data_IF_975857386141
#
_entry.id   IF_975857386141
#
_cell.length_a   1.000
_cell.length_b   1.000
_cell.length_c   1.000
_cell.angle_alpha   90.00
_cell.angle_beta   90.00
_cell.angle_gamma   90.00
#
_symmetry.space_group_name_H-M   'P 1'
#
loop_
_entity.id
_entity.type
_entity.pdbx_description
1 polymer ?
#
# COMPACT_ATOMS: atom_id res chain seq x y z
N UNK A 1 -34.60 67.56 8.36
CA UNK A 1 -33.05 68.24 8.69
C UNK A 1 -32.20 67.32 9.19
N UNK A 2 -30.90 66.99 8.83
CA UNK A 2 -29.94 68.39 8.01
C UNK A 2 -29.11 67.96 7.84
N UNK A 3 -27.85 67.96 6.53
CA UNK A 3 -26.92 67.71 6.17
C UNK A 3 -25.51 67.86 7.33
N UNK A 4 -25.07 66.40 7.04
CA UNK A 4 -23.64 66.03 6.07
C UNK A 4 -22.78 67.63 5.73
N UNK A 5 -21.34 67.41 6.17
CA UNK A 5 -19.93 67.89 5.78
C UNK A 5 -18.90 67.46 6.71
N UNK A 6 -17.90 66.96 6.07
CA UNK A 6 -16.74 67.59 5.64
C UNK A 6 -15.93 68.46 6.26
N UNK A 7 -14.43 68.25 6.54
CA UNK A 7 -13.36 68.17 5.55
C UNK A 7 -12.11 67.42 6.53
N UNK A 8 -11.36 66.80 5.64
CA UNK A 8 -9.88 66.77 5.19
C UNK A 8 -8.90 67.38 6.24
N UNK A 9 -8.02 66.66 6.57
CA UNK A 9 -6.26 66.91 6.26
C UNK A 9 -5.57 65.37 5.77
N UNK A 10 -4.51 65.43 5.38
CA UNK A 10 -3.42 63.87 5.45
C UNK A 10 -3.07 63.63 4.40
N UNK A 11 -2.15 64.21 3.15
CA UNK A 11 -1.69 64.18 2.05
C UNK A 11 -0.40 63.23 2.74
N UNK A 12 0.35 61.84 2.09
CA UNK A 12 1.37 61.41 2.01
C UNK A 12 1.70 60.44 0.70
N UNK A 13 2.64 60.99 0.00
CA UNK A 13 2.53 60.53 -1.33
C UNK A 13 3.76 60.25 -1.65
N UNK A 14 3.82 58.48 -1.68
CA UNK A 14 5.73 58.29 -2.07
C UNK A 14 5.57 56.94 -2.85
N UNK A 15 6.19 57.10 -4.42
CA UNK A 15 7.03 55.98 -4.70
C UNK A 15 6.65 54.73 -5.53
N UNK A 16 6.17 54.21 -6.56
CA UNK A 16 6.15 53.41 -7.25
C UNK A 16 7.57 52.64 -6.92
N UNK A 17 7.35 51.35 -6.77
CA UNK A 17 8.87 50.23 -7.45
C UNK A 17 8.34 49.18 -7.38
N UNK A 18 8.42 49.05 -8.88
CA UNK A 18 7.53 47.53 -9.56
C UNK A 18 8.68 46.66 -9.72
N UNK A 19 8.84 45.70 -8.62
CA UNK A 19 10.01 44.52 -8.31
C UNK A 19 9.12 43.47 -9.24
N UNK A 20 9.40 43.47 -10.43
CA UNK A 20 9.46 42.69 -11.48
C UNK A 20 11.06 41.70 -11.22
N UNK A 21 10.44 40.06 -10.56
CA UNK A 21 11.66 39.18 -10.31
C UNK A 21 11.08 37.93 -10.63
N UNK A 22 11.96 37.08 -11.46
CA UNK A 22 11.28 36.15 -12.73
C UNK A 22 11.17 35.09 -11.65
N UNK A 23 10.06 34.36 -11.68
CA UNK A 23 10.14 32.76 -11.31
C UNK A 23 10.95 32.13 -11.61
N UNK A 24 12.25 32.09 -10.92
CA UNK A 24 13.42 31.28 -11.62
C UNK A 24 12.96 29.55 -11.29
N UNK A 25 12.58 28.97 -12.48
CA UNK A 25 12.38 27.53 -12.66
C UNK A 25 13.75 26.66 -12.50
N UNK A 26 13.69 25.87 -11.22
CA UNK A 26 14.89 24.94 -11.00
C UNK A 26 14.87 23.79 -12.22
N UNK A 27 15.65 23.82 -13.33
CA UNK A 27 16.12 22.71 -13.91
C UNK A 27 16.52 21.75 -13.36
N UNK A 28 16.42 20.79 -12.72
CA UNK A 28 17.25 19.76 -12.59
C UNK A 28 17.40 19.05 -13.71
N UNK A 29 19.07 18.95 -14.16
CA UNK A 29 19.28 18.27 -14.96
C UNK A 29 20.80 17.88 -15.11
N UNK A 30 21.50 17.02 -14.01
CA UNK A 30 22.61 16.74 -14.00
C UNK A 30 22.78 15.76 -15.07
N UNK A 31 24.07 16.01 -15.84
CA UNK A 31 24.62 14.89 -16.71
C UNK A 31 25.80 15.01 -16.27
N UNK A 32 26.49 13.47 -15.40
CA UNK A 32 27.58 13.09 -14.87
C UNK A 32 28.75 13.47 -16.15
N UNK A 33 30.15 13.86 -16.13
CA UNK A 33 31.23 13.60 -16.85
C UNK A 33 31.74 15.21 -16.79
N UNK A 34 32.46 15.83 -16.30
CA UNK A 34 33.56 16.37 -16.61
C UNK A 34 34.19 16.64 -15.62
N UNK A 35 35.06 15.90 -14.54
CA UNK A 35 35.52 16.04 -13.90
C UNK A 35 37.09 16.03 -14.47
N UNK A 36 38.02 17.23 -14.14
CA UNK A 36 39.32 17.65 -14.96
C UNK A 36 40.38 16.47 -14.28
N UNK A 37 40.81 16.08 -15.08
CA UNK A 37 42.05 15.09 -15.05
C UNK A 37 43.65 16.49 -15.22
N UNK A 38 43.90 16.67 -14.32
CA UNK A 38 45.16 17.66 -14.06
C UNK A 38 46.91 16.19 -13.93
N UNK A 39 47.45 17.02 -14.44
CA UNK A 39 48.54 16.48 -15.23
C UNK A 39 49.59 15.67 -14.46
N UNK A 40 50.51 14.76 -14.90
CA UNK A 40 51.76 14.69 -14.50
C UNK A 40 52.60 13.73 -15.77
N UNK A 41 53.84 13.93 -15.37
CA UNK A 41 54.82 14.01 -16.74
C UNK A 41 55.71 12.45 -16.03
N UNK A 42 56.39 11.81 -17.08
CA UNK A 42 57.59 11.72 -18.82
C UNK A 42 57.61 10.79 -18.67
N UNK A 43 58.71 10.19 -19.87
CA UNK A 43 58.69 11.34 -21.23
C UNK A 43 58.74 10.13 -21.80
N UNK A 44 59.32 10.09 -23.34
CA UNK A 44 59.95 9.31 -24.19
C UNK A 44 58.39 9.00 -25.15
N UNK A 45 58.56 8.90 -27.39
CA UNK A 45 59.49 8.91 -27.92
C UNK A 45 59.82 9.68 -28.82
N UNK A 46 60.58 10.38 -29.37
CA UNK A 46 61.09 10.90 -30.81
C UNK A 46 61.09 10.76 -32.24
N UNK A 47 60.24 10.00 -32.99
CA UNK A 47 60.63 9.87 -34.10
C UNK A 47 60.28 10.38 -35.81
N UNK A 48 61.14 11.59 -35.71
CA UNK A 48 61.21 12.73 -36.97
C UNK A 48 60.55 11.79 -38.27
N UNK A 49 59.47 12.70 -38.83
CA UNK A 49 59.86 12.76 -40.27
C UNK A 49 59.58 14.40 -40.92
N UNK A 50 60.41 15.05 -41.37
CA UNK A 50 60.94 16.53 -42.14
C UNK A 50 60.13 16.73 -43.43
N UNK A 51 59.56 17.88 -43.42
CA UNK A 51 58.63 18.56 -44.31
C UNK A 51 59.36 18.35 -45.75
N UNK A 52 59.01 17.75 -46.93
CA UNK A 52 59.51 18.37 -48.10
C UNK A 52 58.52 19.04 -48.95
N UNK A 53 58.93 20.48 -48.50
CA UNK A 53 58.08 21.32 -49.87
C UNK A 53 58.22 21.13 -51.32
N UNK A 54 57.17 20.72 -52.24
CA UNK A 54 57.05 20.73 -53.66
C UNK A 54 57.06 19.42 -54.41
N UNK A 55 55.63 18.70 -53.90
CA UNK A 55 55.41 17.77 -55.16
C UNK A 55 53.35 18.25 -55.57
N UNK A 56 52.55 17.80 -56.00
CA UNK A 56 51.23 18.40 -56.68
C UNK A 56 50.30 18.60 -55.47
N UNK A 57 49.62 19.37 -55.55
CA UNK A 57 48.14 18.81 -55.47
C UNK A 57 47.26 18.68 -56.27
N UNK A 58 47.10 17.06 -55.93
CA UNK A 58 46.00 16.12 -56.62
C UNK A 58 44.54 17.03 -56.02
N UNK A 59 44.73 17.81 -57.08
CA UNK A 59 43.07 18.56 -57.31
C UNK A 59 41.71 17.79 -57.40
N UNK A 60 41.38 17.63 -55.59
CA UNK A 60 39.98 16.90 -55.57
C UNK A 60 38.98 18.04 -56.20
N UNK A 61 39.02 18.80 -57.15
CA UNK A 61 38.49 19.83 -57.85
C UNK A 61 37.32 18.76 -58.20
N UNK A 62 36.02 19.31 -58.13
CA UNK A 62 34.76 18.57 -58.35
C UNK A 62 33.67 17.49 -58.04
N UNK A 63 34.12 17.19 -57.11
CA UNK A 63 33.63 16.29 -56.13
C UNK A 63 33.02 16.96 -54.69
N UNK A 64 32.55 18.29 -54.88
CA UNK A 64 31.66 18.41 -53.57
C UNK A 64 30.50 17.04 -53.32
N UNK A 65 30.13 16.14 -52.51
CA UNK A 65 28.82 15.38 -52.16
C UNK A 65 28.25 15.98 -52.41
N UNK A 66 27.29 16.59 -53.18
CA UNK A 66 25.94 17.01 -53.57
C UNK A 66 25.36 16.12 -52.71
N UNK A 67 24.86 16.09 -51.61
CA UNK A 67 24.72 15.78 -50.03
C UNK A 67 23.19 16.09 -50.69
N UNK A 68 22.74 15.33 -51.22
CA UNK A 68 21.30 15.44 -51.86
C UNK A 68 20.20 15.80 -51.03
N UNK A 69 18.99 17.16 -51.42
CA UNK A 69 18.07 17.92 -51.14
C UNK A 69 17.26 16.52 -50.04
N UNK A 70 17.13 15.41 -50.35
CA UNK A 70 16.47 14.27 -49.72
C UNK A 70 17.02 13.98 -48.78
N UNK A 71 18.87 13.56 -49.09
CA UNK A 71 19.53 13.31 -47.35
C UNK A 71 20.19 14.15 -46.47
N UNK A 72 19.70 15.53 -47.00
CA UNK A 72 19.66 16.41 -46.05
C UNK A 72 18.55 16.76 -45.21
N UNK A 73 17.21 16.39 -46.11
CA UNK A 73 16.48 16.49 -45.39
C UNK A 73 15.62 15.03 -44.31
N UNK A 74 16.55 13.74 -44.86
CA UNK A 74 16.43 12.58 -44.37
C UNK A 74 17.18 12.65 -43.11
N UNK A 75 18.63 13.36 -42.85
CA UNK A 75 18.93 13.62 -41.91
C UNK A 75 18.30 14.83 -40.88
N UNK A 76 17.79 15.88 -41.16
CA UNK A 76 17.12 16.63 -40.68
C UNK A 76 15.78 16.08 -40.15
N UNK A 77 15.34 14.98 -40.59
CA UNK A 77 13.90 14.76 -40.12
C UNK A 77 14.10 12.94 -39.47
N UNK A 78 15.67 12.31 -39.51
CA UNK A 78 16.04 11.87 -38.25
C UNK A 78 16.15 12.35 -36.59
N UNK A 79 16.69 13.85 -37.32
CA UNK A 79 17.15 14.76 -35.86
C UNK A 79 16.35 14.98 -35.19
N UNK A 80 14.87 15.80 -36.09
CA UNK A 80 13.64 16.04 -35.26
C UNK A 80 13.00 14.67 -34.72
N UNK A 81 13.04 13.77 -35.55
CA UNK A 81 12.71 11.62 -34.75
C UNK A 81 13.27 12.09 -33.81
N UNK A 82 14.30 12.69 -33.22
CA UNK A 82 15.21 11.90 -32.07
C UNK A 82 15.12 13.52 -31.09
N UNK A 83 14.79 14.71 -31.62
CA UNK A 83 14.37 15.43 -30.71
C UNK A 83 12.83 15.55 -30.29
N UNK A 84 12.21 14.79 -31.06
CA UNK A 84 10.57 14.32 -30.86
C UNK A 84 10.98 13.44 -29.54
N UNK A 85 10.21 14.54 -28.29
CA UNK A 85 10.20 13.79 -27.23
C UNK A 85 8.61 12.24 -27.74
N UNK A 86 8.83 11.46 -27.79
CA UNK A 86 7.90 10.08 -27.68
C UNK A 86 6.14 10.44 -26.85
N UNK A 87 5.12 10.66 -27.94
CA UNK A 87 3.77 10.75 -27.07
C UNK A 87 3.75 10.07 -25.71
N UNK A 88 3.99 11.35 -25.01
CA UNK A 88 3.45 10.37 -22.97
C UNK A 88 1.60 9.33 -23.84
N UNK A 89 2.26 7.77 -23.17
CA UNK A 89 0.99 7.08 -23.44
C UNK A 89 -0.13 7.58 -22.50
N UNK A 90 -1.33 7.88 -23.00
CA UNK A 90 -2.27 8.71 -22.09
C UNK A 90 -2.83 7.19 -21.84
N UNK A 91 -3.20 7.32 -20.52
CA UNK A 91 -3.62 6.24 -20.02
C UNK A 91 -2.51 5.21 -19.04
N UNK A 92 -1.50 5.47 -18.76
CA UNK A 92 -0.55 4.43 -17.86
C UNK A 92 -0.54 5.31 -16.75
N UNK A 93 -0.47 4.08 -16.10
CA UNK A 93 -0.40 4.42 -14.40
C UNK A 93 0.76 3.21 -14.06
N UNK A 94 1.90 3.70 -13.30
CA UNK A 94 2.49 2.44 -12.74
C UNK A 94 3.65 1.58 -14.26
N UNK A 95 3.67 1.88 -15.11
CA UNK A 95 3.86 1.39 -16.24
C UNK A 95 2.74 0.49 -17.34
N UNK A 96 1.64 0.37 -16.41
CA UNK A 96 0.66 -0.26 -16.91
C UNK A 96 -0.76 0.35 -17.80
N UNK A 97 -1.30 -0.02 -18.53
CA UNK A 97 -2.21 0.00 -18.92
C UNK A 97 -3.95 0.19 -18.67
N UNK A 98 -4.25 1.21 -18.35
CA UNK A 98 -5.60 1.51 -17.65
C UNK A 98 -6.59 1.30 -18.51
N UNK A 99 -7.75 1.38 -17.88
CA UNK A 99 -8.94 0.98 -18.51
C UNK A 99 -9.93 1.99 -17.31
N UNK A 100 -11.07 3.44 -17.68
CA UNK A 100 -11.54 3.78 -16.88
C UNK A 100 -13.17 3.25 -16.60
N UNK A 101 -13.37 3.09 -15.89
CA UNK A 101 -15.00 2.97 -15.25
C UNK A 101 -15.32 3.65 -14.02
N UNK A 102 -17.10 3.44 -13.92
CA UNK A 102 -17.83 4.23 -13.15
C UNK A 102 -18.67 3.28 -13.10
N UNK A 103 -19.32 3.75 -11.49
CA UNK A 103 -20.51 2.63 -10.80
C UNK A 103 -21.76 3.90 -10.19
N UNK A 104 -22.74 3.49 -10.03
CA UNK A 104 -23.21 4.60 -9.71
C UNK A 104 -24.47 4.00 -8.69
N UNK A 105 -24.53 3.75 -7.39
CA UNK A 105 -25.18 3.57 -6.07
C UNK A 105 -26.23 4.69 -5.28
N UNK A 106 -27.13 4.05 -4.16
CA UNK A 106 -27.83 4.60 -4.00
C UNK A 106 -29.28 5.63 -4.86
N UNK A 107 -29.78 6.00 -4.29
CA UNK A 107 -31.43 6.61 -5.29
C UNK A 107 -31.03 7.72 -6.27
N UNK A 108 -32.28 7.60 -6.96
CA UNK A 108 -31.48 8.79 -7.84
C UNK A 108 -31.70 10.06 -7.83
N UNK A 109 -30.95 11.19 -8.43
CA UNK A 109 -31.03 12.58 -7.82
C UNK A 109 -29.74 12.51 -6.88
N UNK A 110 -29.44 13.64 -6.09
CA UNK A 110 -28.85 14.32 -5.26
C UNK A 110 -27.98 13.29 -4.32
N UNK A 111 -28.86 12.20 -3.71
CA UNK A 111 -27.98 11.03 -2.71
C UNK A 111 -27.28 10.08 -3.69
N UNK A 112 -27.19 10.59 -5.64
CA UNK A 112 -26.84 9.41 -6.16
C UNK A 112 -25.11 9.40 -5.95
N UNK A 113 -24.34 8.36 -5.34
CA UNK A 113 -23.04 7.93 -5.24
C UNK A 113 -22.66 7.80 -6.36
N UNK A 114 -21.62 8.38 -7.32
CA UNK A 114 -21.27 8.06 -8.53
C UNK A 114 -19.47 7.92 -7.90
N UNK A 115 -19.05 6.79 -8.02
CA UNK A 115 -17.81 6.24 -7.97
C UNK A 115 -16.77 6.05 -9.25
N UNK A 116 -15.83 6.64 -9.66
CA UNK A 116 -14.78 6.90 -10.75
C UNK A 116 -13.97 6.25 -10.49
N UNK A 117 -12.99 5.35 -11.49
CA UNK A 117 -12.19 4.68 -10.56
C UNK A 117 -11.74 3.46 -12.04
N UNK A 118 -10.37 3.31 -12.32
CA UNK A 118 -9.38 2.90 -13.03
C UNK A 118 -9.15 1.64 -12.84
N UNK A 119 -9.07 0.48 -13.90
CA UNK A 119 -9.04 -0.60 -13.81
C UNK A 119 -7.41 -1.37 -14.96
N UNK A 120 -6.59 -2.81 -14.22
CA UNK A 120 -6.24 -2.93 -15.35
C UNK A 120 -6.40 -3.75 -16.21
N UNK A 121 -6.07 -3.18 -17.92
CA UNK A 121 -6.43 -3.86 -19.13
C UNK A 121 -6.37 -5.19 -19.09
N UNK A 122 -4.40 -5.27 -18.78
CA UNK A 122 -3.99 -6.66 -18.44
C UNK A 122 -3.95 -7.32 -17.14
N UNK A 123 -4.82 -8.57 -16.63
CA UNK A 123 -4.95 -8.59 -15.37
C UNK A 123 -3.38 -8.96 -14.81
N UNK A 124 -3.14 -8.82 -13.69
CA UNK A 124 -1.96 -8.88 -12.63
C UNK A 124 -3.21 -9.20 -11.61
N UNK A 125 -2.37 -10.05 -11.03
CA UNK A 125 -2.57 -10.91 -9.42
C UNK A 125 -2.32 -9.67 -8.74
N UNK A 126 -2.88 -8.96 -8.03
CA UNK A 126 -2.32 -8.78 -6.62
C UNK A 126 -1.93 -9.51 -5.43
N UNK A 127 -0.72 -8.45 -4.99
CA UNK A 127 -0.01 -9.21 -4.00
C UNK A 127 -0.40 -10.06 -3.02
N UNK A 128 -0.69 -11.38 -2.63
CA UNK A 128 -1.23 -12.11 -2.08
C UNK A 128 -0.96 -11.47 -0.08
N UNK A 129 -0.06 -10.72 -0.05
CA UNK A 129 0.29 -10.01 1.09
C UNK A 129 -0.35 -8.86 1.44
N UNK A 130 -0.99 -8.43 0.79
CA UNK A 130 -1.30 -6.84 0.91
C UNK A 130 -2.62 -6.95 1.61
N UNK A 131 -2.67 -6.17 2.48
CA UNK A 131 -4.02 -6.18 3.45
C UNK A 131 -5.46 -6.16 2.37
N UNK A 132 -5.89 -5.67 1.93
CA UNK A 132 -6.84 -5.87 0.76
C UNK A 132 -6.79 -5.58 -0.72
N UNK A 133 -7.22 -6.67 -1.68
CA UNK A 133 -7.41 -6.30 -2.72
C UNK A 133 -8.82 -6.08 -3.40
N UNK A 134 -8.43 -4.70 -4.06
CA UNK A 134 -9.98 -4.42 -4.67
C UNK A 134 -10.26 -4.59 -6.24
N UNK A 135 -10.79 -4.89 -6.11
CA UNK A 135 -11.55 -5.27 -8.20
C UNK A 135 -12.98 -4.64 -7.97
N UNK A 136 -13.18 -4.70 -9.10
CA UNK A 136 -14.75 -4.16 -9.76
C UNK A 136 -14.98 -5.44 -10.82
N UNK A 137 -16.21 -5.73 -10.28
CA UNK A 137 -17.03 -6.92 -11.21
C UNK A 137 -17.89 -6.66 -11.21
N UNK A 138 -17.13 -6.90 -13.41
CA UNK A 138 -18.18 -6.14 -14.21
C UNK A 138 -19.86 -7.11 -14.52
N UNK A 139 -20.28 -8.30 -13.33
CA UNK A 139 -21.50 -9.06 -13.41
C UNK A 139 -22.29 -7.93 -12.57
N UNK A 140 -21.73 -8.18 -11.46
CA UNK A 140 -22.38 -7.01 -10.60
C UNK A 140 -22.07 -5.76 -10.50
N UNK A 141 -21.90 -4.88 -11.31
CA UNK A 141 -21.54 -3.80 -11.67
C UNK A 141 -21.28 -2.80 -10.14
N UNK A 142 -19.91 -3.44 -8.90
CA UNK A 142 -20.04 -3.01 -7.98
C UNK A 142 -18.35 -3.42 -7.78
N UNK A 143 -17.93 -2.31 -6.85
CA UNK A 143 -16.47 -2.98 -6.48
C UNK A 143 -16.70 -3.47 -4.95
N UNK A 144 -15.34 -4.30 -4.80
CA UNK A 144 -15.35 -5.29 -4.02
C UNK A 144 -13.77 -5.15 -3.24
N UNK A 145 -13.90 -5.73 -1.73
CA UNK A 145 -12.65 -5.89 -1.46
C UNK A 145 -12.62 -7.20 -0.79
N UNK A 146 -11.14 -7.91 -1.68
CA UNK A 146 -11.13 -9.33 -0.69
C UNK A 146 -9.75 -9.84 -0.23
N UNK A 147 -9.26 -10.38 0.02
CA UNK A 147 -8.25 -10.91 0.98
C UNK A 147 -7.41 -12.10 -0.03
N UNK A 148 -7.83 -12.87 -0.74
CA UNK A 148 -7.20 -13.76 -1.37
C UNK A 148 -7.13 -13.95 -2.99
N UNK A 149 -7.01 -15.09 -3.68
CA UNK A 149 -6.74 -14.87 -5.29
C UNK A 149 -8.42 -14.02 -5.74
N UNK A 150 -7.87 -13.58 -7.20
CA UNK A 150 -8.83 -13.08 -7.91
C UNK A 150 -9.02 -13.88 -9.35
N UNK A 151 -9.98 -14.12 -9.58
CA UNK A 151 -10.14 -14.43 -10.89
C UNK A 151 -10.11 -13.92 -11.72
N UNK A 152 -9.44 -14.65 -13.61
CA UNK A 152 -8.82 -13.29 -14.11
C UNK A 152 -9.91 -13.31 -15.07
N UNK A 153 -10.82 -13.43 -15.32
CA UNK A 153 -11.72 -14.00 -16.46
C UNK A 153 -12.72 -12.89 -15.88
N UNK A 154 -13.12 -13.18 -14.58
CA UNK A 154 -14.66 -12.67 -14.42
C UNK A 154 -14.18 -11.32 -13.57
N UNK A 155 -12.85 -10.91 -12.99
CA UNK A 155 -12.48 -9.69 -12.02
C UNK A 155 -11.32 -8.67 -12.43
N UNK A 156 -11.80 -7.38 -12.25
CA UNK A 156 -11.00 -6.57 -12.75
C UNK A 156 -10.28 -5.73 -11.64
N UNK A 157 -9.15 -6.27 -11.60
CA UNK A 157 -8.00 -5.42 -10.54
C UNK A 157 -7.88 -4.02 -10.66
N UNK A 158 -7.90 -3.01 -9.56
CA UNK A 158 -7.97 -1.95 -9.44
C UNK A 158 -6.65 -1.02 -9.68
N UNK A 159 -6.33 -0.17 -10.92
CA UNK A 159 -5.23 -0.03 -10.85
C UNK A 159 -5.53 1.34 -11.21
N UNK A 160 -4.47 2.72 -11.16
CA UNK A 160 -5.20 4.02 -11.65
C UNK A 160 -5.54 5.37 -10.46
N UNK A 161 -6.30 6.49 -10.43
CA UNK A 161 -7.04 6.73 -9.68
C UNK A 161 -8.00 6.69 -9.14
N UNK A 162 -8.76 6.95 -8.13
CA UNK A 162 -10.17 7.01 -7.58
C UNK A 162 -10.68 8.29 -7.17
N UNK A 163 -11.68 8.37 -7.28
CA UNK A 163 -12.70 9.27 -6.95
C UNK A 163 -14.57 8.69 -6.38
N UNK A 164 -15.01 8.95 -5.45
CA UNK A 164 -15.85 8.53 -4.65
C UNK A 164 -16.52 10.08 -4.54
N UNK A 165 -17.96 10.44 -5.23
CA UNK A 165 -18.83 11.82 -5.40
C UNK A 165 -19.63 11.79 -4.83
N UNK A 166 -20.47 12.73 -4.48
CA UNK A 166 -21.98 12.72 -4.24
C UNK A 166 -22.47 14.29 -4.00
N UNK A 167 -23.55 14.22 -4.95
CA UNK A 167 -23.96 15.67 -5.64
C UNK A 167 -23.03 16.37 -5.98
N UNK A 168 -22.09 15.91 -6.70
CA UNK A 168 -20.79 16.76 -7.45
C UNK A 168 -19.53 17.10 -6.27
N UNK A 169 -20.11 16.58 -4.87
CA UNK A 169 -18.65 16.57 -4.12
C UNK A 169 -17.84 15.62 -3.77
N UNK A 170 -16.44 15.78 -3.59
CA UNK A 170 -16.19 14.99 -3.51
C UNK A 170 -16.14 14.12 -1.83
N UNK A 171 -16.10 12.45 -1.78
CA UNK A 171 -16.33 12.32 -0.83
C UNK A 171 -15.06 11.55 -0.30
N UNK A 172 -14.22 10.69 -1.61
CA UNK A 172 -13.18 10.10 -0.46
C UNK A 172 -12.37 10.00 -2.00
N UNK A 173 -11.03 10.45 -2.17
CA UNK A 173 -10.39 10.15 -3.64
C UNK A 173 -8.76 9.68 -2.98
N UNK A 174 -8.02 8.73 -4.06
CA UNK A 174 -6.56 8.10 -4.04
C UNK A 174 -6.36 7.56 -5.29
N UNK A 175 -5.26 6.63 -5.28
CA UNK A 175 -4.63 5.77 -6.06
C UNK A 175 -4.79 4.33 -5.55
N UNK A 176 -5.28 3.53 -6.47
CA UNK A 176 -4.75 2.17 -6.77
C UNK A 176 -3.75 1.50 -7.23
N UNK A 177 -2.82 0.35 -6.73
CA UNK A 177 -1.97 0.45 -7.28
C UNK A 177 -1.81 -1.48 -7.11
N UNK A 178 -2.20 -1.86 -8.42
CA UNK A 178 -2.29 -3.73 -8.33
C UNK A 178 -3.29 -4.17 -7.83
N UNK A 179 -4.36 -3.28 -7.26
CA UNK A 179 -5.87 -4.05 -6.43
C UNK A 179 -5.36 -3.22 -4.79
N UNK A 180 -4.29 -2.68 -4.82
CA UNK A 180 -3.81 -2.44 -3.66
C UNK A 180 -4.08 -0.76 -3.15
N UNK A 181 -4.56 -0.01 -1.92
CA UNK A 181 -4.61 1.27 -2.08
C UNK A 181 -3.02 1.60 -2.03
N UNK A 182 -3.10 3.38 -2.48
CA UNK A 182 -1.56 3.66 -2.91
C UNK A 182 -1.56 5.35 -2.71
N UNK A 183 -0.02 5.57 -2.75
CA UNK A 183 0.09 7.22 -2.59
C UNK A 183 -1.31 7.72 -1.42
N UNK A 184 -1.81 9.25 -1.71
CA UNK A 184 -2.21 9.70 -1.05
C UNK A 184 -3.58 9.53 -1.12
N UNK A 185 -4.65 8.96 -0.06
CA UNK A 185 -5.79 8.76 0.30
C UNK A 185 -6.27 10.18 1.08
N UNK A 186 -7.39 10.41 0.52
CA UNK A 186 -7.92 11.98 1.11
C UNK A 186 -9.81 11.36 1.45
N UNK A 187 -10.26 11.43 2.68
CA UNK A 187 -12.26 11.27 2.83
C UNK A 187 -12.31 12.59 3.30
N UNK A 188 -13.44 13.01 2.90
CA UNK A 188 -13.77 14.46 2.82
C UNK A 188 -15.36 14.06 3.74
N UNK A 189 -15.89 15.16 4.07
CA UNK A 189 -17.47 15.72 4.74
C UNK A 189 -18.33 15.49 3.45
N UNK A 190 -19.72 15.52 3.51
CA UNK A 190 -20.65 16.28 2.87
C UNK A 190 -20.28 17.56 2.38
N UNK A 191 -19.98 18.22 3.71
CA UNK A 191 -19.53 19.68 3.19
C UNK A 191 -18.37 19.92 2.72
N UNK A 192 -17.63 18.73 2.13
CA UNK A 192 -16.48 18.99 1.68
C UNK A 192 -14.93 19.70 2.35
N UNK A 193 -15.32 19.33 4.06
CA UNK A 193 -13.65 19.32 4.65
C UNK A 193 -13.11 18.14 4.73
N UNK A 194 -11.83 18.34 4.97
CA UNK A 194 -11.11 17.05 4.98
C UNK A 194 -11.18 16.23 6.25
N UNK A 195 -11.54 14.83 6.33
CA UNK A 195 -11.65 14.43 7.28
C UNK A 195 -10.50 13.89 7.86
N UNK A 196 -9.66 12.65 6.44
CA UNK A 196 -8.89 11.85 7.15
C UNK A 196 -7.66 11.99 6.10
N UNK A 197 -6.46 11.78 6.19
CA UNK A 197 -5.36 11.90 5.03
C UNK A 197 -4.49 10.87 5.36
N UNK A 198 -4.05 10.30 4.75
CA UNK A 198 -3.52 8.93 5.04
C UNK A 198 -2.50 8.66 3.70
N UNK A 199 -1.37 8.08 3.20
CA UNK A 199 0.01 8.28 2.48
C UNK A 199 -0.29 6.35 2.59
N UNK A 200 -0.61 5.76 1.68
CA UNK A 200 -0.59 4.57 1.40
C UNK A 200 0.77 3.48 0.17
N UNK A 201 1.65 2.90 0.61
CA UNK A 201 2.44 1.85 -0.12
C UNK A 201 2.12 0.76 -0.51
N UNK A 202 1.94 0.38 -1.70
CA UNK A 202 0.81 -0.71 -2.13
C UNK A 202 -0.35 -1.68 -0.91
N UNK A 203 -0.99 -0.84 -0.14
CA UNK A 203 -1.77 -1.21 0.21
C UNK A 203 -1.51 -0.77 1.86
N UNK A 204 -0.41 -0.78 2.40
CA UNK A 204 -0.34 -0.61 3.90
C UNK A 204 0.00 0.46 3.85
N UNK A 205 -0.28 1.52 5.04
CA UNK A 205 -0.29 2.87 5.93
C UNK A 205 1.70 3.02 5.63
N UNK A 206 2.49 4.36 5.04
CA UNK A 206 3.54 4.59 4.41
C UNK A 206 4.47 4.59 5.89
N UNK A 207 3.64 5.31 6.95
CA UNK A 207 4.17 5.29 8.36
C UNK A 207 4.10 4.28 8.86
N UNK A 208 3.36 3.09 8.55
CA UNK A 208 3.19 1.51 9.36
C UNK A 208 4.62 0.93 9.68
N UNK A 209 4.55 0.57 10.82
CA UNK A 209 5.62 -0.44 11.52
C UNK A 209 6.01 -2.01 10.91
N UNK A 210 6.59 -2.01 9.37
CA UNK A 210 6.46 -3.44 9.16
C UNK A 210 8.00 -4.00 9.29
N UNK A 211 7.71 -5.39 10.12
CA UNK A 211 8.66 -6.10 10.26
C UNK A 211 8.58 -7.21 9.41
N UNK A 212 9.66 -8.10 8.86
CA UNK A 212 9.86 -9.14 8.19
C UNK A 212 10.62 -10.41 8.42
N UNK A 213 9.96 -11.14 7.89
CA UNK A 213 10.67 -12.46 7.65
C UNK A 213 11.74 -12.85 7.33
N UNK A 214 12.32 -11.74 6.20
CA UNK A 214 13.90 -12.18 5.45
C UNK A 214 14.05 -10.95 5.29
N UNK A 215 15.17 -10.83 5.44
CA UNK A 215 16.43 -9.58 4.91
C UNK A 215 16.44 -8.35 3.69
N UNK A 216 15.44 -9.44 2.99
CA UNK A 216 15.07 -8.57 1.94
C UNK A 216 14.10 -7.76 1.87
N UNK A 217 13.09 -7.79 2.70
CA UNK A 217 12.07 -6.95 2.59
C UNK A 217 11.01 -7.56 2.02
N UNK A 218 10.81 -9.08 1.56
CA UNK A 218 9.72 -9.48 0.35
C UNK A 218 8.64 -9.76 1.27
N UNK A 219 8.85 -10.57 2.55
CA UNK A 219 7.66 -11.20 3.38
C UNK A 219 7.72 -10.58 4.52
N UNK A 220 6.58 -9.78 4.73
CA UNK A 220 5.77 -8.97 5.73
C UNK A 220 5.41 -10.21 6.63
N UNK A 221 6.25 -10.06 8.66
CA UNK A 221 5.53 -10.58 9.39
C UNK A 221 4.47 -10.35 10.31
N UNK A 222 4.93 -8.44 10.11
CA UNK A 222 3.80 -7.85 11.13
C UNK A 222 3.79 -6.73 10.39
N UNK A 223 2.27 -5.98 10.27
CA UNK A 223 2.60 -4.85 10.13
C UNK A 223 1.51 -3.60 11.56
N UNK A 224 1.60 -2.91 12.03
CA UNK A 224 1.25 -2.45 12.95
C UNK A 224 0.90 -0.98 12.60
N UNK A 225 -0.57 -0.69 12.35
CA UNK A 225 -0.42 0.66 11.34
C UNK A 225 -0.27 1.46 11.96
N UNK A 226 0.86 2.86 11.50
CA UNK A 226 0.57 4.05 12.01
C UNK A 226 0.73 4.89 11.18
N UNK A 227 0.01 5.88 11.32
CA UNK A 227 -0.63 6.99 10.95
C UNK A 227 -0.67 8.21 11.14
N UNK A 228 0.37 9.32 10.74
CA UNK A 228 0.76 10.52 11.16
C UNK A 228 1.21 10.69 12.57
N UNK A 229 2.41 9.02 13.38
CA UNK A 229 2.86 9.07 14.63
C UNK A 229 2.23 8.28 15.73
N UNK A 230 0.54 8.09 15.04
CA UNK A 230 -0.75 7.64 15.89
C UNK A 230 -0.64 6.18 15.56
N UNK A 231 -1.27 5.40 16.30
CA UNK A 231 -1.80 3.85 16.04
C UNK A 231 -2.90 3.82 15.98
N UNK A 232 -3.38 3.61 14.60
CA UNK A 232 -4.34 3.87 14.14
C UNK A 232 -4.69 3.26 12.74
N UNK A 233 -5.64 2.24 12.40
CA UNK A 233 -6.06 1.35 11.17
C UNK A 233 -5.85 -0.31 11.23
N UNK A 234 -5.64 -0.91 10.14
CA UNK A 234 -5.99 -2.36 9.67
C UNK A 234 -4.75 -2.91 10.13
N UNK A 235 -4.93 -3.85 11.66
CA UNK A 235 -3.48 -4.99 11.78
C UNK A 235 -3.84 -5.49 11.31
N UNK A 236 -2.57 -6.47 10.61
CA UNK A 236 -2.35 -7.44 10.24
C UNK A 236 -1.00 -8.36 10.69
N UNK A 237 -0.52 -9.52 10.85
CA UNK A 237 0.22 -10.65 11.15
C UNK A 237 0.07 -11.49 10.38
N UNK A 238 1.12 -11.97 10.02
CA UNK A 238 1.77 -12.75 8.57
C UNK A 238 2.48 -14.00 9.74
N UNK A 239 2.60 -15.56 9.56
CA UNK A 239 2.90 -16.60 9.47
C UNK A 239 4.22 -16.62 8.52
N UNK A 240 5.34 -17.72 8.65
CA UNK A 240 6.04 -17.70 7.86
C UNK A 240 6.10 -18.90 6.60
N UNK A 241 4.80 -19.06 6.44
CA UNK A 241 4.03 -19.34 5.23
C UNK A 241 3.44 -18.07 4.22
N UNK A 242 3.63 -16.71 4.60
CA UNK A 242 2.60 -16.00 3.68
C UNK A 242 0.81 -15.93 4.28
N UNK A 243 0.46 -16.92 5.07
CA UNK A 243 -1.06 -16.61 5.70
C UNK A 243 -0.97 -15.93 6.76
N UNK A 244 -2.40 -15.01 7.08
CA UNK A 244 -2.80 -14.40 7.86
C UNK A 244 -2.76 -15.24 9.09
N UNK A 245 -2.19 -15.00 10.23
CA UNK A 245 -2.30 -15.58 11.26
C UNK A 245 -3.47 -14.82 12.52
N UNK A 246 -3.54 -13.26 12.40
CA UNK A 246 -3.93 -11.91 12.44
C UNK A 246 -4.33 -10.85 11.87
N UNK A 247 -5.87 -10.48 11.88
CA UNK A 247 -6.37 -9.52 11.39
C UNK A 247 -6.83 -8.48 12.56
N UNK A 248 -6.95 -7.35 12.62
CA UNK A 248 -7.80 -6.57 14.07
C UNK A 248 -7.52 -4.73 13.56
N UNK A 249 -8.35 -4.50 14.02
CA UNK A 249 -7.97 -3.08 13.80
C UNK A 249 -7.68 -1.81 15.12
N UNK A 250 -7.00 -0.73 14.91
CA UNK A 250 -6.80 0.24 15.83
C UNK A 250 -7.69 1.68 15.74
N UNK A 251 -7.72 1.96 16.60
CA UNK A 251 -8.15 3.25 16.77
C UNK A 251 -8.01 3.96 17.88
N UNK A 252 -7.39 5.27 17.92
CA UNK A 252 -6.34 6.05 19.22
C UNK A 252 -5.68 5.37 19.88
N UNK A 253 -4.79 4.37 19.17
CA UNK A 253 -3.88 3.29 20.22
C UNK A 253 -4.25 2.18 20.69
N UNK A 254 -5.72 2.02 20.44
CA UNK A 254 -6.72 0.75 21.56
C UNK A 254 -7.05 -0.49 20.33
N UNK A 255 -7.14 -1.17 20.81
CA UNK A 255 -7.52 -2.32 20.11
C UNK A 255 -9.40 -2.39 20.08
N UNK A 256 -9.70 -1.82 18.81
CA UNK A 256 -11.38 -2.27 18.45
C UNK A 256 -12.53 -2.87 17.70
N UNK A 257 -13.06 -3.18 17.70
CA UNK A 257 -14.24 -4.16 17.59
C UNK A 257 -13.67 -5.70 16.76
N UNK A 258 -13.74 -6.19 16.09
CA UNK A 258 -13.96 -7.69 16.11
C UNK A 258 -12.15 -7.92 15.33
N UNK A 259 -11.29 -9.07 16.21
CA UNK A 259 -10.13 -9.06 15.97
C UNK A 259 -10.11 -11.04 16.01
N UNK A 260 -9.63 -11.20 14.49
CA UNK A 260 -9.53 -12.71 14.40
C UNK A 260 -8.21 -13.06 14.16
N UNK A 261 -8.25 -14.51 14.80
CA UNK A 261 -7.33 -15.63 14.80
C UNK A 261 -7.67 -16.41 13.97
N UNK A 262 -6.54 -16.36 12.61
CA UNK A 262 -7.08 -18.04 11.89
C UNK A 262 -6.07 -18.71 11.99
N UNK A 263 -5.31 -18.83 12.89
CA UNK A 263 -4.61 -20.40 13.72
C UNK A 263 -3.82 -21.05 12.86
N UNK A 264 -4.03 -22.34 12.68
CA UNK A 264 -3.23 -23.36 12.04
C UNK A 264 -4.24 -23.34 10.49
N UNK A 265 -5.37 -22.16 10.49
CA UNK A 265 -6.28 -22.96 9.39
C UNK A 265 -6.18 -22.34 8.48
N UNK A 266 -6.42 -23.04 7.09
CA UNK A 266 -5.95 -22.81 5.52
C UNK A 266 -6.80 -21.38 4.77
N UNK A 267 -8.65 -21.76 5.56
CA UNK A 267 -9.21 -20.58 5.01
C UNK A 267 -10.58 -19.81 6.10
N UNK A 268 -10.14 -20.61 7.41
CA UNK A 268 -11.68 -19.96 8.00
C UNK A 268 -11.23 -19.33 9.16
N UNK A 269 -11.12 -18.04 9.75
CA UNK A 269 -10.97 -18.07 11.05
C UNK A 269 -10.86 -19.29 11.92
N UNK A 270 -10.45 -19.18 13.44
CA UNK A 270 -10.30 -19.99 14.44
C UNK A 270 -10.87 -19.67 15.48
N UNK A 271 -10.63 -18.15 15.94
CA UNK A 271 -11.28 -17.35 16.95
C UNK A 271 -11.47 -15.99 16.57
N UNK A 272 -12.40 -15.36 16.81
CA UNK A 272 -13.29 -14.06 16.77
C UNK A 272 -13.09 -13.93 18.18
N UNK A 273 -12.21 -12.75 18.29
CA UNK A 273 -12.46 -11.61 19.63
C UNK A 273 -13.26 -10.46 19.68
N UNK A 274 -13.97 -9.89 20.09
CA UNK A 274 -14.63 -8.29 20.81
C UNK A 274 -13.52 -7.79 21.52
N UNK A 275 -13.33 -6.67 21.06
CA UNK A 275 -13.02 -5.19 21.91
C UNK A 275 -14.01 -4.48 22.00
N UNK A 276 -13.83 -3.24 22.55
CA UNK A 276 -14.47 -2.00 22.83
C UNK A 276 -14.74 -1.72 21.22
N UNK A 277 -16.11 -1.20 21.03
CA UNK A 277 -16.47 -0.19 19.91
C UNK A 277 -15.73 0.65 19.29
N UNK A 278 -15.43 1.54 20.07
CA UNK A 278 -14.63 2.68 19.56
C UNK A 278 -13.18 3.13 20.77
N UNK A 279 -12.56 3.59 20.08
CA UNK A 279 -11.15 4.02 20.55
C UNK A 279 -11.42 5.08 21.93
N UNK A 280 -12.45 5.39 22.44
CA UNK A 280 -12.13 6.23 22.92
C UNK A 280 -13.32 5.56 24.75
N UNK A 281 -13.56 4.17 24.90
CA UNK A 281 -14.05 3.65 25.75
C UNK A 281 -12.37 2.59 26.46
N UNK A 282 -12.29 2.25 27.56
CA UNK A 282 -11.30 1.74 28.33
C UNK A 282 -10.56 0.77 27.66
N UNK A 283 -9.67 0.27 27.62
CA UNK A 283 -9.27 -0.99 26.61
C UNK A 283 -9.79 -2.25 27.96
N UNK A 284 -10.43 -2.50 27.01
CA UNK A 284 -10.70 -4.49 27.19
C UNK A 284 -9.38 -5.35 27.33
N UNK A 285 -8.85 -5.43 28.74
CA UNK A 285 -7.38 -6.29 29.11
C UNK A 285 -8.21 -7.68 28.58
N UNK A 286 -8.64 -8.31 28.53
CA UNK A 286 -9.36 -9.45 28.52
C UNK A 286 -10.69 -9.65 27.70
N UNK A 287 -10.70 -9.57 26.12
CA UNK A 287 -11.28 -9.96 25.14
C UNK A 287 -12.49 -11.11 25.22
N UNK A 288 -13.82 -10.38 24.64
CA UNK A 288 -14.72 -11.38 25.10
C UNK A 288 -14.39 -12.40 23.55
N UNK A 289 -13.96 -13.60 23.90
CA UNK A 289 -14.65 -14.72 22.41
C UNK A 289 -16.11 -14.04 21.95
N UNK A 290 -16.01 -14.27 20.96
CA UNK A 290 -17.71 -14.29 20.88
C UNK A 290 -18.15 -15.47 19.37
N UNK A 291 -16.86 -15.77 18.62
CA UNK A 291 -17.46 -16.84 18.03
C UNK A 291 -16.13 -17.99 18.06
N UNK A 292 -15.99 -18.94 17.76
CA UNK A 292 -14.76 -20.13 17.44
C UNK A 292 -15.53 -21.23 16.61
N UNK A 293 -14.56 -21.36 15.33
CA UNK A 293 -14.87 -21.96 14.33
C UNK A 293 -14.02 -23.35 14.50
N UNK A 294 -14.38 -24.49 14.22
CA UNK A 294 -13.59 -25.87 13.16
C UNK A 294 -12.72 -25.61 12.42
N UNK A 295 -11.56 -26.52 11.86
CA UNK A 295 -10.75 -26.56 11.13
C UNK A 295 -11.20 -26.59 9.48
N UNK A 296 -12.96 -26.85 9.00
CA UNK A 296 -13.41 -27.04 7.93
C UNK A 296 -14.59 -25.66 8.25
N UNK A 297 -14.74 -24.80 9.01
CA UNK A 297 -15.32 -23.59 9.01
C UNK A 297 -16.62 -23.63 9.62
N UNK A 298 -16.86 -25.15 10.42
CA UNK A 298 -18.32 -25.19 10.80
C UNK A 298 -18.22 -24.23 12.59
N UNK A 299 -18.99 -23.63 12.70
CA UNK A 299 -19.12 -22.86 13.92
C UNK A 299 -19.21 -23.66 15.42
N UNK A 300 -18.56 -23.73 15.96
CA UNK A 300 -18.30 -24.70 17.51
C UNK A 300 -19.22 -23.34 18.42
N UNK A 301 -18.48 -22.44 18.41
CA UNK A 301 -19.17 -21.39 19.54
C UNK A 301 -19.60 -20.08 18.59
N UNK A 302 -20.67 -19.60 19.27
CA UNK A 302 -21.32 -18.24 18.67
C UNK A 302 -22.37 -17.72 20.05
N UNK A 303 -21.49 -16.66 20.61
CA UNK A 303 -21.85 -16.14 22.00
C UNK A 303 -23.00 -15.49 21.64
N UNK A 304 -23.55 -14.70 20.61
CA UNK A 304 -24.71 -14.10 19.94
C UNK A 304 -25.86 -14.95 19.68
N UNK A 305 -25.68 -15.97 19.45
CA UNK A 305 -26.77 -16.78 19.20
C UNK A 305 -26.87 -17.75 20.29
N UNK A 306 -25.85 -17.83 21.54
CA UNK A 306 -26.04 -18.58 22.81
C UNK A 306 -25.64 -20.29 21.83
N UNK A 307 -24.92 -20.42 21.22
CA UNK A 307 -24.09 -22.07 20.81
C UNK A 307 -22.94 -22.07 21.56
N UNK A 308 -23.04 -22.97 22.01
CA UNK A 308 -21.94 -23.79 22.37
C UNK A 308 -21.90 -25.49 21.85
N UNK A 309 -20.47 -25.45 21.42
CA UNK A 309 -20.61 -26.72 20.85
C UNK A 309 -19.27 -27.86 21.15
N UNK A 310 -18.18 -26.70 22.11
CA UNK A 310 -17.12 -27.30 22.40
C UNK A 310 -16.71 -28.24 23.23
N UNK A 311 -17.81 -29.04 23.40
CA UNK A 311 -17.63 -30.08 24.03
C UNK A 311 -18.01 -31.56 23.00
N UNK A 312 -18.84 -30.98 22.19
CA UNK A 312 -19.31 -32.17 21.04
C UNK A 312 -17.67 -32.93 20.08
N UNK A 313 -17.80 -33.84 19.51
CA UNK A 313 -17.21 -34.24 18.25
C UNK A 313 -16.69 -33.02 17.51
N UNK A 314 -15.77 -32.81 16.62
CA UNK A 314 -15.21 -32.16 15.87
C UNK A 314 -16.40 -32.46 14.85
N UNK A 315 -17.25 -31.39 14.13
CA UNK A 315 -18.20 -31.66 12.94
C UNK A 315 -17.33 -31.53 11.76
N UNK A 316 -16.03 -31.06 11.48
CA UNK A 316 -15.50 -31.17 10.36
C UNK A 316 -13.82 -32.34 10.54
N UNK A 317 -14.06 -32.78 11.53
CA UNK A 317 -13.25 -34.14 12.16
C UNK A 317 -13.69 -34.97 10.77
N UNK A 318 -12.47 -35.38 10.00
CA UNK A 318 -12.58 -36.48 9.11
C UNK A 318 -12.75 -37.76 9.63
N UNK A 319 -13.62 -38.36 9.72
CA UNK A 319 -13.67 -39.73 10.57
C UNK A 319 -12.42 -40.39 9.97
N UNK A 320 -11.68 -40.81 10.88
CA UNK A 320 -10.29 -41.79 10.58
C UNK A 320 -11.20 -42.98 10.35
N UNK A 321 -10.53 -43.23 9.39
CA UNK A 321 -10.42 -43.98 8.55
C UNK A 321 -9.31 -45.49 9.09
N UNK A 322 -9.70 -46.04 10.30
CA UNK A 322 -9.46 -46.69 11.13
C UNK A 322 -9.05 -48.08 10.32
N UNK A 323 -7.77 -48.18 9.34
CA UNK A 323 -7.68 -49.18 8.68
C UNK A 323 -7.15 -50.19 9.58
N UNK A 324 -8.21 -50.94 10.30
CA UNK A 324 -8.31 -52.13 11.07
C UNK A 324 -8.43 -53.20 9.67
N UNK A 325 -7.64 -53.65 8.78
CA UNK A 325 -6.99 -54.86 8.28
C UNK A 325 -7.60 -55.77 8.79
N UNK A 326 -8.40 -56.38 7.75
CA UNK A 326 -9.47 -57.62 8.67
C UNK A 326 -8.28 -59.05 8.26
N UNK A 327 -7.80 -59.68 9.65
CA UNK A 327 -7.41 -60.45 9.82
C UNK A 327 -6.22 -60.68 11.22
N UNK A 328 -6.16 -61.04 12.33
CA UNK A 328 -5.58 -61.79 13.11
C UNK A 328 -6.22 -61.98 14.27
N UNK A 329 -6.63 -63.17 14.14
CA UNK A 329 -7.06 -63.75 15.35
C UNK A 329 -6.25 -63.92 16.59
N UNK A 330 -5.76 -63.06 17.74
CA UNK A 330 -5.13 -63.30 18.89
C UNK A 330 -6.59 -63.09 20.05
N UNK A 331 -6.44 -63.79 20.61
CA UNK A 331 -6.95 -64.49 22.41
C UNK A 331 -7.39 -63.02 22.60
N UNK A 332 -8.66 -62.48 23.12
CA UNK A 332 -8.59 -61.28 24.00
C UNK A 332 -8.46 -61.79 25.38
N UNK A 333 -7.33 -61.03 25.74
CA UNK A 333 -6.80 -60.77 27.24
C UNK A 333 -8.01 -59.73 28.17
N UNK A 334 -8.58 -60.47 29.40
CA UNK A 334 -9.77 -59.57 29.84
C UNK A 334 -9.28 -58.16 30.03
N UNK A 335 -9.84 -57.04 30.35
CA UNK A 335 -9.74 -55.58 30.51
C UNK A 335 -9.68 -55.48 32.34
N UNK A 336 -8.41 -54.78 32.56
CA UNK A 336 -8.58 -54.64 33.69
C UNK A 336 -9.79 -53.31 33.89
N UNK A 337 -10.15 -53.29 35.54
CA UNK A 337 -11.34 -52.72 35.82
C UNK A 337 -11.30 -51.18 35.40
N UNK A 338 -12.61 -51.04 34.71
CA UNK A 338 -12.44 -49.28 34.82
C UNK A 338 -11.92 -48.36 35.83
N UNK A 339 -11.09 -47.34 36.08
CA UNK A 339 -10.46 -46.62 37.00
C UNK A 339 -11.06 -45.88 36.55
N UNK A 340 -12.20 -45.45 38.07
CA UNK A 340 -13.34 -44.28 38.11
C UNK A 340 -12.50 -43.05 37.36
N UNK A 341 -13.46 -42.61 36.66
CA UNK A 341 -13.21 -41.16 35.39
C UNK A 341 -12.91 -40.21 37.06
N UNK A 342 -11.96 -39.26 36.97
CA UNK A 342 -11.44 -38.45 37.74
C UNK A 342 -12.08 -37.36 37.53
N UNK A 343 -12.79 -36.25 38.17
CA UNK A 343 -13.82 -35.02 37.81
C UNK A 343 -12.54 -34.39 37.53
N UNK A 344 -12.66 -33.67 35.81
CA UNK A 344 -11.67 -32.96 35.51
C UNK A 344 -11.86 -31.52 36.43
N UNK A 345 -10.38 -31.50 37.10
CA UNK A 345 -10.43 -29.38 37.38
C UNK A 345 -11.79 -28.56 36.51
N UNK A 346 -12.34 -27.88 37.61
CA UNK A 346 -12.40 -26.62 37.27
C UNK A 346 -11.26 -25.24 37.29
N UNK A 347 -10.93 -25.14 35.82
CA UNK A 347 -9.81 -24.38 35.71
C UNK A 347 -10.16 -24.03 34.07
N UNK A 348 -10.72 -23.29 33.94
CA UNK A 348 -10.54 -22.05 32.40
C UNK A 348 -9.13 -21.99 32.26
N UNK A 349 -8.84 -22.15 31.16
CA UNK A 349 -7.10 -22.02 30.42
C UNK A 349 -7.94 -21.05 29.68
N UNK A 350 -8.13 -20.26 29.51
CA UNK A 350 -8.68 -18.92 28.48
C UNK A 350 -7.09 -19.29 27.55
N UNK A 351 -7.19 -19.78 26.27
CA UNK A 351 -6.41 -20.37 25.32
C UNK A 351 -5.53 -18.87 25.54
N UNK A 352 -3.88 -18.89 25.01
CA UNK A 352 -3.21 -18.03 24.99
C UNK A 352 -3.11 -17.02 23.65
N UNK A 353 -4.30 -16.77 23.09
CA UNK A 353 -4.73 -16.16 21.85
C UNK A 353 -5.39 -15.02 22.19
N UNK A 354 -4.49 -13.93 23.17
CA UNK A 354 -4.80 -12.54 22.94
C UNK A 354 -3.86 -12.26 21.98
N UNK A 355 -4.14 -11.32 21.20
CA UNK A 355 -3.45 -10.91 19.94
C UNK A 355 -1.88 -10.13 20.35
N UNK A 356 -1.20 -10.56 19.76
CA UNK A 356 0.24 -10.19 20.39
C UNK A 356 0.66 -8.53 21.15
N UNK A 357 0.94 -8.42 21.99
CA UNK A 357 1.11 -7.02 22.62
C UNK A 357 1.75 -6.38 21.48
N UNK A 358 1.21 -5.02 21.02
CA UNK A 358 1.86 -4.56 20.12
C UNK A 358 3.43 -4.39 20.21
N UNK A 359 4.38 -4.34 19.62
CA UNK A 359 5.54 -4.34 19.86
C UNK A 359 6.12 -2.66 20.22
N UNK A 360 6.89 -2.23 21.16
CA UNK A 360 7.29 -0.69 21.28
C UNK A 360 7.91 -0.53 20.21
N UNK A 361 7.81 0.65 19.61
CA UNK A 361 8.55 1.19 19.02
C UNK A 361 10.11 1.30 19.52
N UNK A 362 11.44 0.72 18.92
CA UNK A 362 12.43 1.22 19.33
C UNK A 362 12.47 2.92 19.89
N UNK A 363 12.77 3.00 20.77
CA UNK A 363 12.75 4.54 21.12
C UNK A 363 13.81 5.28 20.61
N UNK A 364 13.17 6.15 19.94
CA UNK A 364 14.20 7.16 19.11
C UNK A 364 14.80 7.89 20.73
N UNK A 365 16.22 7.51 20.67
CA UNK A 365 17.17 8.31 20.96
C UNK A 365 17.28 9.41 21.61
N UNK A 366 16.93 10.18 22.33
CA UNK A 366 16.74 11.61 22.34
C UNK A 366 18.19 12.21 22.39
N UNK A 367 18.38 12.92 21.32
CA UNK A 367 19.20 13.85 20.66
C UNK A 367 20.31 14.60 21.76
N UNK A 368 21.62 13.94 22.39
CA UNK A 368 22.35 14.64 23.60
C UNK A 368 22.22 15.99 23.60
N UNK A 369 21.26 16.93 24.38
CA UNK A 369 21.21 18.01 24.79
C UNK A 369 22.61 18.98 24.65
N UNK A 370 22.85 19.33 23.85
CA UNK A 370 24.25 20.18 23.86
C UNK A 370 24.71 21.11 24.64
N UNK A 371 25.66 20.71 25.73
CA UNK A 371 25.93 21.65 26.81
C UNK A 371 26.42 22.81 26.21
N UNK A 372 25.88 23.74 26.87
CA UNK A 372 26.39 25.15 26.57
C UNK A 372 27.86 25.80 27.32
N UNK A 373 28.75 26.18 26.27
CA UNK A 373 30.28 26.85 27.13
C UNK A 373 29.87 27.70 28.48
N UNK A 374 30.48 27.57 29.72
CA UNK A 374 30.55 28.48 30.31
C UNK A 374 31.49 30.29 30.40
N UNK A 375 30.63 31.03 29.77
CA UNK A 375 32.02 32.27 30.08
C UNK A 375 32.66 32.02 31.27
N UNK A 376 33.96 32.03 31.10
CA UNK A 376 35.37 32.65 31.71
C UNK A 376 36.58 33.37 30.88
#
# INVERSE_FOLDING_TARGET
>A
MLLLRFRFWGMSLLALLAVACTRKTVSFNSRPGDAAVTALMAPGDTLTTTGRKGAPKLSIAGRKAVVSKEEEKAAKDLEKAAQRKKPIKKKLFLGERTKKGFIKSGGKGRNQIVEVFYYLKNFKQPDPMAPAAFYFSPKKHKLYKATGELDPSTDKVLHGPYKKMQNNKVLESGYFAYGTRHLRWEKFDVKGTLLTKIHYEMGFPRDANISYYDAGRTMPREVVPYVNGKLEGDYVKFRNDGRREWTGKFENGHRVGEWINYGDYKKYPHYVYAYGESGYEPEVEEPELIREYSHGGSIIYDKEKNLDKRGDADPDATPVKDARRPGSHGVPAPRPPVRKVQPRRPGYHAPAATPPAVSPTPATTPAASGATPSAN
#
